data_IF_786846988933
#
_entry.id   IF_786846988933
#
_cell.length_a   1.000
_cell.length_b   1.000
_cell.length_c   1.000
_cell.angle_alpha   90.00
_cell.angle_beta   90.00
_cell.angle_gamma   90.00
#
_symmetry.space_group_name_H-M   'P 1'
#
loop_
_entity.id
_entity.type
_entity.pdbx_description
1 polymer ?
#
# COMPACT_ATOMS: atom_id res chain seq x y z
N UNK A 1 -15.91 15.65 -1.24
CA UNK A 1 -15.72 14.02 -2.01
C UNK A 1 -17.01 14.03 -1.55
N UNK A 2 -17.67 13.28 -2.17
CA UNK A 2 -19.14 12.59 -1.79
C UNK A 2 -19.26 11.22 -1.41
N UNK A 3 -19.36 10.27 -0.62
CA UNK A 3 -19.85 8.71 -0.62
C UNK A 3 -21.10 8.79 -0.75
N UNK A 4 -21.88 8.56 -2.34
CA UNK A 4 -23.45 8.57 -2.40
C UNK A 4 -23.45 6.58 -1.46
N UNK A 5 -25.27 6.72 -1.70
CA UNK A 5 -25.56 5.34 -1.63
C UNK A 5 -25.10 4.48 -2.60
N UNK A 6 -24.85 4.67 -3.97
CA UNK A 6 -24.63 3.73 -5.28
C UNK A 6 -22.57 3.62 -4.75
N UNK A 7 -21.90 4.58 -4.22
CA UNK A 7 -20.50 4.03 -3.43
C UNK A 7 -20.68 2.91 -2.52
N UNK A 8 -21.52 3.12 -1.55
CA UNK A 8 -21.66 2.62 -0.53
C UNK A 8 -22.31 1.16 -0.85
N UNK A 9 -23.09 1.14 -2.08
CA UNK A 9 -23.60 -0.50 -2.43
C UNK A 9 -22.46 -1.45 -3.45
N UNK A 10 -21.87 -0.61 -4.30
CA UNK A 10 -20.50 -1.14 -5.17
C UNK A 10 -19.69 -1.55 -3.96
N UNK A 11 -19.00 -0.88 -3.08
CA UNK A 11 -18.21 -0.84 -1.67
C UNK A 11 -18.75 -2.17 -1.43
N UNK A 12 -19.92 -2.39 -0.94
CA UNK A 12 -20.43 -3.83 -0.10
C UNK A 12 -20.63 -4.90 -0.80
N UNK A 13 -20.53 -4.89 -2.26
CA UNK A 13 -20.43 -6.01 -3.29
C UNK A 13 -19.31 -6.45 -3.26
N UNK A 14 -18.32 -4.92 -3.76
CA UNK A 14 -16.36 -5.44 -3.38
C UNK A 14 -16.57 -6.62 -2.25
N UNK A 15 -16.68 -6.00 -0.82
CA UNK A 15 -16.35 -7.02 0.47
C UNK A 15 -16.86 -8.01 0.02
N UNK A 16 -18.46 -8.21 -0.31
CA UNK A 16 -18.69 -10.06 -0.28
C UNK A 16 -18.07 -10.42 -1.77
N UNK A 17 -17.53 -9.96 -2.65
CA UNK A 17 -16.26 -10.84 -3.82
C UNK A 17 -14.89 -11.28 -2.74
N UNK A 18 -14.66 -10.12 -1.94
CA UNK A 18 -12.98 -10.62 -1.39
C UNK A 18 -13.08 -11.95 -0.22
N UNK A 19 -14.53 -11.60 0.19
CA UNK A 19 -15.17 -12.89 1.06
C UNK A 19 -14.74 -14.01 0.53
N UNK A 20 -15.64 -13.80 -0.56
CA UNK A 20 -15.98 -15.27 -1.49
C UNK A 20 -14.70 -15.90 -2.33
N UNK A 21 -13.90 -14.87 -2.18
CA UNK A 21 -12.56 -15.29 -2.62
C UNK A 21 -11.43 -15.59 -2.01
N UNK A 22 -11.96 -15.69 -0.45
CA UNK A 22 -11.08 -16.36 0.34
C UNK A 22 -10.58 -15.37 1.23
N UNK A 23 -10.97 -14.27 1.21
CA UNK A 23 -10.35 -13.27 2.50
C UNK A 23 -11.50 -13.70 3.71
N UNK A 24 -10.47 -13.99 4.79
CA UNK A 24 -11.39 -14.34 6.16
C UNK A 24 -10.94 -13.25 6.57
N UNK A 25 -10.05 -11.79 7.08
CA UNK A 25 -9.81 -11.58 7.83
C UNK A 25 -11.23 -10.40 8.16
N UNK A 26 -11.95 -9.91 9.09
CA UNK A 26 -12.87 -9.39 9.06
C UNK A 26 -12.57 -8.40 9.57
N UNK A 27 -11.19 -7.90 10.00
CA UNK A 27 -10.93 -6.62 10.72
C UNK A 27 -10.15 -5.96 9.20
N UNK A 28 -9.69 -6.40 7.93
CA UNK A 28 -9.32 -5.90 6.70
C UNK A 28 -10.47 -5.86 6.10
N UNK A 29 -11.33 -6.74 6.06
CA UNK A 29 -12.72 -6.05 5.01
C UNK A 29 -13.61 -5.13 5.97
N UNK A 30 -13.60 -4.75 7.17
CA UNK A 30 -14.19 -3.80 7.81
C UNK A 30 -13.57 -2.54 7.73
N UNK A 31 -11.79 -2.49 7.32
CA UNK A 31 -11.25 -1.24 7.00
C UNK A 31 -12.14 -1.07 5.65
N UNK A 32 -11.68 -1.99 4.84
CA UNK A 32 -11.77 -2.19 3.42
C UNK A 32 -13.49 -1.28 2.92
N UNK A 33 -14.46 -2.11 4.53
CA UNK A 33 -15.10 -1.06 3.98
C UNK A 33 -15.61 0.21 4.42
N UNK A 34 -14.78 1.02 5.30
CA UNK A 34 -14.86 1.86 5.94
C UNK A 34 -13.93 3.24 5.02
N UNK A 35 -12.91 2.81 4.56
CA UNK A 35 -12.58 3.85 3.52
C UNK A 35 -12.78 3.30 1.94
N UNK A 36 -13.15 4.80 1.66
CA UNK A 36 -14.00 4.60 0.21
C UNK A 36 -12.91 5.06 -0.85
N UNK A 37 -12.76 3.66 -1.31
CA UNK A 37 -11.58 3.67 -2.23
C UNK A 37 -11.58 4.61 -3.68
N UNK A 38 -13.01 4.93 -4.10
CA UNK A 38 -13.51 5.88 -5.23
C UNK A 38 -12.66 7.54 -4.99
N UNK A 39 -12.35 7.94 -3.99
CA UNK A 39 -11.27 9.19 -3.20
C UNK A 39 -10.01 8.79 -3.93
N UNK A 40 -9.50 7.72 -3.79
CA UNK A 40 -8.23 7.27 -4.33
C UNK A 40 -8.20 7.60 -5.61
N UNK A 41 -8.72 7.68 -6.27
CA UNK A 41 -9.13 7.38 -8.38
C UNK A 41 -9.29 8.86 -8.71
N UNK A 42 -9.05 8.89 -10.18
CA UNK A 42 -9.60 9.84 -10.75
C UNK A 42 -10.85 9.82 -10.84
N UNK A 43 -11.84 10.76 -10.97
CA UNK A 43 -12.89 10.87 -11.60
C UNK A 43 -13.04 10.09 -12.89
N UNK A 44 -12.33 9.86 -13.80
CA UNK A 44 -12.69 9.03 -15.27
C UNK A 44 -12.93 7.20 -14.71
N UNK A 45 -12.61 7.13 -13.50
CA UNK A 45 -12.86 5.89 -12.80
C UNK A 45 -13.66 5.46 -11.58
N UNK A 46 -13.54 6.62 -11.12
CA UNK A 46 -15.03 6.26 -9.56
C UNK A 46 -15.83 5.63 -9.72
N UNK A 47 -16.57 5.39 -11.49
CA UNK A 47 -17.88 4.48 -10.75
C UNK A 47 -17.09 2.92 -11.14
N UNK A 48 -16.15 2.48 -11.39
CA UNK A 48 -15.12 1.66 -11.62
C UNK A 48 -14.40 1.41 -10.84
N UNK A 49 -14.23 1.81 -9.36
CA UNK A 49 -13.45 2.28 -8.29
C UNK A 49 -13.58 0.27 -7.56
N UNK A 50 -15.14 0.15 -7.38
CA UNK A 50 -15.17 -0.99 -6.78
C UNK A 50 -14.60 -2.21 -7.24
N UNK A 51 -14.26 -2.17 -8.83
CA UNK A 51 -13.93 -3.19 -10.09
C UNK A 51 -12.80 -4.24 -8.67
N UNK A 52 -12.87 -5.55 -9.12
CA UNK A 52 -11.41 -6.22 -8.74
C UNK A 52 -10.62 -5.82 -9.65
N UNK A 53 -9.63 -5.10 -9.97
CA UNK A 53 -8.92 -4.78 -11.21
C UNK A 53 -7.85 -3.20 -10.91
N UNK A 54 -6.84 -3.62 -10.95
CA UNK A 54 -5.74 -2.18 -10.79
C UNK A 54 -6.15 -0.92 -11.64
N UNK A 55 -5.97 0.47 -11.48
CA UNK A 55 -6.45 1.61 -12.09
C UNK A 55 -5.25 2.38 -12.34
N UNK A 56 -5.17 3.32 -13.27
CA UNK A 56 -4.00 3.98 -13.12
C UNK A 56 -4.04 5.57 -12.31
N UNK A 57 -3.04 5.67 -12.00
CA UNK A 57 -3.20 7.01 -10.80
C UNK A 57 -2.37 7.83 -11.05
N UNK A 58 -1.33 7.88 -12.79
CA UNK A 58 -0.44 8.85 -12.81
C UNK A 58 1.07 8.27 -13.01
N UNK A 59 1.90 8.67 -13.81
CA UNK A 59 3.19 8.76 -13.34
C UNK A 59 3.25 7.18 -13.85
N UNK A 60 2.83 6.37 -15.06
CA UNK A 60 3.28 5.15 -15.18
C UNK A 60 2.46 4.01 -13.98
N UNK A 61 1.72 4.20 -13.03
CA UNK A 61 1.81 3.79 -11.66
C UNK A 61 0.29 3.34 -11.22
N UNK A 62 -0.22 2.33 -10.77
CA UNK A 62 -1.67 1.81 -10.68
C UNK A 62 -1.82 1.76 -9.13
N UNK A 63 -3.18 2.02 -8.26
CA UNK A 63 -3.85 1.63 -7.28
C UNK A 63 -3.79 -0.46 -7.74
N UNK A 64 -3.19 -0.59 -6.86
CA UNK A 64 -3.67 -2.14 -6.58
C UNK A 64 -4.88 -2.65 -6.60
N UNK A 65 -5.35 -4.09 -7.35
CA UNK A 65 -6.92 -4.18 -7.19
C UNK A 65 -7.21 -4.79 -5.89
N UNK A 66 -8.54 -4.60 -5.73
CA UNK A 66 -8.93 -4.63 -3.97
C UNK A 66 -8.59 -6.05 -3.55
N UNK A 67 -8.59 -7.25 -4.02
CA UNK A 67 -7.88 -8.47 -3.63
C UNK A 67 -6.03 -8.62 -3.84
N UNK A 68 -5.80 -7.89 -4.08
CA UNK A 68 -4.57 -7.45 -3.74
C UNK A 68 -4.13 -6.67 -2.38
N UNK A 69 -4.78 -5.35 -2.27
CA UNK A 69 -4.95 -5.20 -1.20
C UNK A 69 -5.30 -5.60 0.25
N UNK A 70 -6.32 -6.59 0.27
CA UNK A 70 -6.80 -7.43 1.49
C UNK A 70 -5.75 -8.48 1.37
N UNK A 71 -5.49 -9.37 0.53
CA UNK A 71 -4.44 -10.17 0.63
C UNK A 71 -3.21 -9.78 1.40
N UNK A 72 -2.59 -8.83 1.13
CA UNK A 72 -1.54 -8.14 1.26
C UNK A 72 -1.75 -7.35 2.85
N UNK A 73 -2.48 -7.23 3.18
CA UNK A 73 -3.20 -6.16 4.30
C UNK A 73 -3.24 -7.80 5.58
N UNK A 74 -4.34 -8.69 4.92
CA UNK A 74 -4.09 -9.53 6.18
C UNK A 74 -3.12 -10.39 6.18
N UNK A 75 -1.70 -10.88 5.30
CA UNK A 75 -0.82 -11.26 5.67
C UNK A 75 -0.01 -10.70 6.45
N UNK A 76 -0.18 -9.02 7.11
CA UNK A 76 0.61 -8.37 7.54
C UNK A 76 -0.01 -8.68 9.60
N UNK A 77 -1.25 -9.22 9.50
CA UNK A 77 -1.71 -9.62 11.31
C UNK A 77 -1.80 -8.25 11.89
N UNK A 78 -1.99 -7.21 10.92
CA UNK A 78 -2.17 -5.43 11.70
C UNK A 78 -2.78 -5.50 12.92
N UNK A 79 -1.80 -5.01 14.21
CA UNK A 79 -2.37 -4.96 15.50
C UNK A 79 -2.82 -3.66 15.82
N UNK A 80 -3.74 -2.86 16.42
CA UNK A 80 -3.63 -1.51 17.21
C UNK A 80 -2.60 -1.20 18.25
N UNK A 81 -2.24 0.18 17.14
CA UNK A 81 -0.60 0.51 17.42
C UNK A 81 0.70 -0.10 16.95
N UNK A 82 0.45 -0.81 15.94
CA UNK A 82 1.59 -1.14 15.53
C UNK A 82 2.27 0.09 14.23
N UNK A 83 3.84 -0.09 14.32
CA UNK A 83 4.57 0.95 13.38
C UNK A 83 4.47 0.19 11.76
N UNK A 84 3.87 0.30 10.92
CA UNK A 84 3.96 -0.11 9.86
C UNK A 84 4.26 0.93 8.47
N UNK A 85 5.39 0.10 8.00
CA UNK A 85 6.08 0.94 7.22
C UNK A 85 5.53 0.75 5.67
N UNK A 86 4.86 1.35 4.60
CA UNK A 86 4.64 0.87 3.34
C UNK A 86 5.74 1.30 2.61
N UNK A 87 6.13 0.75 1.32
CA UNK A 87 7.08 1.18 0.34
C UNK A 87 5.83 1.02 -0.93
N UNK A 88 5.66 2.17 -1.40
CA UNK A 88 4.97 2.78 -2.44
C UNK A 88 3.73 3.29 -2.10
N UNK A 89 3.54 4.54 -1.39
CA UNK A 89 1.76 5.46 -1.30
C UNK A 89 1.08 5.22 -2.15
N UNK A 90 1.82 5.53 -3.65
CA UNK A 90 0.91 5.46 -4.71
C UNK A 90 -0.30 6.77 -4.63
N UNK A 91 -1.52 6.26 -4.75
CA UNK A 91 -2.66 6.71 -4.18
C UNK A 91 -3.14 7.39 -3.11
N UNK A 92 -2.34 6.71 -2.15
CA UNK A 92 -2.19 6.72 -0.63
C UNK A 92 -3.48 5.25 -0.01
N UNK A 93 -3.78 4.62 -1.14
CA UNK A 93 -4.86 4.10 -0.54
C UNK A 93 -4.50 2.58 0.39
N UNK A 94 -3.53 2.31 0.74
CA UNK A 94 -3.10 0.85 1.17
C UNK A 94 -2.55 1.79 2.59
N UNK A 95 -2.27 2.71 2.46
CA UNK A 95 -1.67 3.50 3.65
C UNK A 95 -2.66 3.73 4.52
N UNK A 96 -4.11 4.42 4.22
CA UNK A 96 -5.22 4.76 4.89
C UNK A 96 -6.04 3.27 5.48
N UNK A 97 -5.92 2.14 4.65
CA UNK A 97 -6.69 1.03 5.18
C UNK A 97 -5.38 0.81 6.42
N UNK A 98 -4.15 0.43 6.53
CA UNK A 98 -3.28 0.40 7.66
C UNK A 98 -3.79 1.33 8.94
N UNK A 99 -3.62 2.22 8.62
CA UNK A 99 -4.07 3.37 9.40
C UNK A 99 -6.10 3.45 9.90
N UNK A 100 -6.74 3.13 8.82
CA UNK A 100 -8.19 2.54 9.51
C UNK A 100 -7.76 1.28 10.41
N UNK A 101 -6.98 0.24 10.27
CA UNK A 101 -6.97 -0.77 11.33
C UNK A 101 -6.16 -0.36 12.33
N UNK A 102 -6.10 0.76 12.70
CA UNK A 102 -4.96 1.45 13.63
C UNK A 102 -3.50 1.68 13.79
N UNK A 103 -2.81 0.79 12.95
CA UNK A 103 -1.23 1.30 12.49
C UNK A 103 -1.02 3.12 12.55
N UNK A 104 -0.03 2.94 13.00
CA UNK A 104 1.06 4.66 12.45
C UNK A 104 1.93 4.21 11.51
N UNK A 105 1.51 4.63 10.53
CA UNK A 105 1.73 4.74 9.37
C UNK A 105 3.00 5.73 8.75
N UNK A 106 4.30 4.62 8.16
CA UNK A 106 5.02 5.90 8.14
C UNK A 106 4.88 4.80 6.25
N UNK A 107 4.53 6.58 5.23
CA UNK A 107 4.77 5.67 4.18
C UNK A 107 5.44 6.42 3.25
N UNK A 108 6.35 5.91 2.42
CA UNK A 108 7.58 6.24 1.52
C UNK A 108 6.99 5.97 0.18
N UNK A 109 7.09 7.55 -0.90
CA UNK A 109 7.08 7.64 -2.31
C UNK A 109 8.42 7.91 -2.82
N UNK A 110 8.29 7.72 -4.17
CA UNK A 110 9.88 8.26 -5.04
C UNK A 110 8.87 8.76 -5.67
N UNK A 111 7.90 9.09 -6.33
CA UNK A 111 7.08 9.73 -7.20
C UNK A 111 6.69 11.11 -6.90
N UNK A 112 7.49 12.46 -6.97
CA UNK A 112 7.24 13.74 -6.23
C UNK A 112 5.71 13.91 -6.42
N UNK A 113 5.47 13.73 -7.72
CA UNK A 113 3.52 14.20 -7.73
C UNK A 113 2.70 13.17 -7.06
N UNK A 114 3.13 12.20 -7.01
CA UNK A 114 2.00 10.91 -5.86
C UNK A 114 2.18 11.03 -4.86
N UNK A 115 3.61 11.68 -4.12
CA UNK A 115 3.59 12.70 -3.00
C UNK A 115 3.21 13.52 -2.51
N UNK A 116 3.13 14.28 -2.99
CA UNK A 116 2.01 15.55 -2.56
C UNK A 116 0.76 15.30 -2.96
N UNK A 117 0.26 14.34 -3.73
CA UNK A 117 -1.18 14.36 -3.73
C UNK A 117 -1.61 13.22 -2.59
N UNK A 118 -0.91 12.15 -2.59
CA UNK A 118 -1.55 11.26 -1.65
C UNK A 118 -1.42 12.16 0.02
N UNK A 119 -0.50 12.31 -0.12
CA UNK A 119 -0.03 13.63 1.11
C UNK A 119 -1.47 14.22 2.13
N UNK A 120 -1.56 14.93 0.59
CA UNK A 120 -2.82 16.44 0.75
C UNK A 120 -4.39 15.18 0.56
N UNK A 121 -4.31 14.49 -0.01
CA UNK A 121 -5.58 13.44 0.52
C UNK A 121 -5.73 13.13 1.43
N UNK A 122 -4.71 12.07 2.16
CA UNK A 122 -5.04 11.51 3.32
C UNK A 122 -5.25 12.20 4.25
N UNK A 123 -4.17 13.46 4.66
CA UNK A 123 -4.52 15.20 5.65
C UNK A 123 -5.98 15.42 5.26
N UNK A 124 -7.02 15.58 3.92
CA UNK A 124 -7.87 15.83 3.92
C UNK A 124 -9.08 15.09 4.45
N UNK A 125 -8.92 13.40 4.13
CA UNK A 125 -9.74 12.68 4.94
C UNK A 125 -9.73 12.24 6.28
N UNK A 126 -8.48 13.22 7.29
CA UNK A 126 -8.44 13.17 8.41
C UNK A 126 -7.26 11.95 9.09
N UNK A 127 -6.41 11.09 8.12
CA UNK A 127 -5.68 9.99 8.41
C UNK A 127 -4.66 10.61 9.10
N UNK A 128 -4.70 10.95 10.29
CA UNK A 128 -3.35 11.79 10.85
C UNK A 128 -2.23 10.88 11.64
N UNK A 129 -2.67 9.55 11.28
CA UNK A 129 -1.55 8.50 12.22
C UNK A 129 -0.03 8.39 10.54
N UNK A 130 -0.76 8.59 9.29
CA UNK A 130 0.02 8.45 8.46
C UNK A 130 0.66 9.57 8.28
N UNK A 131 2.14 9.15 7.97
CA UNK A 131 3.65 10.03 7.69
C UNK A 131 4.03 9.83 6.24
N UNK A 132 3.36 10.36 5.49
CA UNK A 132 4.30 10.44 4.30
C UNK A 132 5.88 10.72 3.85
N UNK A 133 6.57 10.35 3.11
CA UNK A 133 8.00 10.46 3.06
C UNK A 133 8.21 10.53 1.91
N UNK A 134 8.87 11.90 1.09
CA UNK A 134 9.24 11.71 -0.33
C UNK A 134 10.74 11.32 -0.90
N UNK A 135 10.62 9.79 -0.91
CA UNK A 135 12.32 9.46 -1.10
C UNK A 135 12.51 7.97 -1.61
N UNK A 136 13.77 7.41 -2.12
CA UNK A 136 13.85 5.89 -2.19
C UNK A 136 13.66 5.08 -1.45
N UNK A 137 12.20 4.18 -1.77
CA UNK A 137 12.05 3.35 -0.90
C UNK A 137 13.03 1.93 -0.77
N UNK A 138 14.23 2.02 -1.53
CA UNK A 138 14.60 0.37 -1.95
C UNK A 138 15.66 0.45 -0.54
N UNK A 139 16.20 1.89 0.23
CA UNK A 139 16.58 1.67 1.36
C UNK A 139 15.38 1.28 2.65
N UNK A 140 14.60 1.90 2.61
CA UNK A 140 13.63 1.71 3.89
C UNK A 140 13.34 2.97 4.11
N UNK A 141 13.29 3.22 5.56
CA UNK A 141 13.27 4.34 6.47
C UNK A 141 13.83 4.34 7.46
N UNK A 142 15.51 4.49 7.73
CA UNK A 142 16.28 3.81 9.01
C UNK A 142 16.27 4.37 9.99
N UNK A 143 15.82 5.83 9.72
CA UNK A 143 16.19 6.64 10.65
C UNK A 143 14.43 6.39 11.62
N UNK A 144 13.66 6.05 11.18
CA UNK A 144 12.72 5.27 11.88
C UNK A 144 12.07 3.80 12.38
N UNK A 145 13.14 3.41 12.10
CA UNK A 145 13.35 2.06 12.68
C UNK A 145 13.39 1.75 13.94
N UNK A 146 12.87 0.58 14.35
CA UNK A 146 12.35 -0.54 13.61
C UNK A 146 11.12 -0.53 13.45
N UNK A 147 10.12 -1.35 12.53
CA UNK A 147 8.95 -1.73 12.21
C UNK A 147 8.02 -2.90 12.86
N UNK A 148 7.09 -3.26 13.17
CA UNK A 148 6.46 -4.13 13.17
C UNK A 148 5.84 -4.86 12.19
N UNK A 149 5.48 -3.64 10.92
CA UNK A 149 4.70 -4.47 9.79
C UNK A 149 5.69 -3.46 9.08
N UNK A 150 5.80 -4.34 7.14
CA UNK A 150 6.58 -3.73 6.31
C UNK A 150 5.45 -4.36 4.94
N UNK A 151 5.21 -3.31 4.39
CA UNK A 151 4.49 -3.96 3.20
C UNK A 151 5.15 -3.38 1.81
N UNK A 152 5.21 -4.04 1.15
CA UNK A 152 5.57 -3.05 -0.66
C UNK A 152 4.65 -3.55 -1.60
N UNK A 153 4.62 -1.77 -1.87
CA UNK A 153 3.12 -2.25 -3.43
C UNK A 153 3.56 -2.08 -4.74
N UNK A 154 5.18 -2.68 -4.92
CA UNK A 154 5.91 -2.56 -6.34
C UNK A 154 6.23 -4.07 -6.31
N UNK A 155 6.77 -4.23 -7.59
CA UNK A 155 7.20 -5.59 -8.26
C UNK A 155 8.90 -5.50 -7.56
N UNK A 156 9.47 -5.90 -6.61
CA UNK A 156 11.17 -6.52 -6.07
C UNK A 156 11.85 -7.16 -6.61
N UNK A 157 12.37 -7.04 -7.91
CA UNK A 157 13.16 -7.70 -8.63
C UNK A 157 14.12 -9.14 -7.22
N UNK A 158 14.42 -8.29 -6.40
CA UNK A 158 14.87 -9.88 -5.28
C UNK A 158 14.36 -9.02 -4.17
N UNK A 159 14.45 -9.78 -2.87
CA UNK A 159 14.13 -9.78 -1.71
C UNK A 159 15.03 -8.31 -1.05
N UNK A 160 14.18 -7.51 -0.62
CA UNK A 160 15.31 -5.64 -0.16
C UNK A 160 15.42 -5.74 1.21
N UNK A 161 16.88 -6.44 1.09
CA UNK A 161 17.37 -6.77 3.03
C UNK A 161 17.28 -5.73 3.74
N UNK A 162 17.50 -4.38 3.06
CA UNK A 162 17.86 -3.03 4.09
C UNK A 162 16.21 -2.71 4.77
N UNK A 163 15.04 -3.37 3.98
CA UNK A 163 13.26 -3.26 4.64
C UNK A 163 13.46 -4.98 5.31
N UNK A 164 13.63 -6.06 5.74
CA UNK A 164 14.07 -7.10 6.14
C UNK A 164 14.88 -7.02 7.68
N UNK A 165 16.38 -5.97 7.28
CA UNK A 165 16.96 -5.73 8.43
C UNK A 165 16.24 -4.53 9.76
N UNK A 166 14.91 -3.54 9.00
CA UNK A 166 14.18 -3.02 9.61
C UNK A 166 13.34 -3.28 10.18
N UNK A 167 12.66 -4.70 10.15
CA UNK A 167 12.20 -5.12 10.83
C UNK A 167 12.41 -5.10 12.70
N UNK A 168 11.00 -5.08 13.17
CA UNK A 168 11.15 -5.38 14.75
C UNK A 168 11.31 -7.38 14.74
N UNK A 169 12.13 -7.56 16.08
CA UNK A 169 11.95 -9.39 16.30
C UNK A 169 9.84 -9.59 16.23
N UNK A 170 9.77 -10.52 16.09
CA UNK A 170 8.62 -10.59 16.27
C UNK A 170 7.19 -10.11 14.48
N UNK A 171 7.90 -9.01 14.01
CA UNK A 171 7.26 -8.11 12.81
C UNK A 171 7.22 -8.97 11.64
N UNK A 172 6.30 -8.92 10.70
CA UNK A 172 6.12 -9.11 9.52
C UNK A 172 6.58 -7.98 8.37
N UNK A 173 7.19 -8.40 7.14
CA UNK A 173 7.77 -8.28 6.02
C UNK A 173 6.69 -8.93 4.86
N UNK A 174 5.91 -8.02 4.30
CA UNK A 174 5.06 -8.69 3.02
C UNK A 174 5.60 -7.88 1.80
N UNK A 175 5.93 -8.46 0.52
CA UNK A 175 6.84 -8.49 -0.38
C UNK A 175 6.51 -8.82 -1.54
N UNK A 176 5.88 -8.47 -3.14
CA UNK A 176 6.11 -9.40 -3.99
C UNK A 176 7.49 -9.42 -4.41
N UNK A 177 7.98 -10.50 -4.54
CA UNK A 177 9.95 -10.93 -5.47
C UNK A 177 9.25 -11.46 -6.66
N UNK A 178 10.20 -11.15 -7.76
CA UNK A 178 10.76 -11.48 -9.39
C UNK A 178 10.31 -10.28 -10.06
N UNK A 179 10.35 -10.65 -11.23
CA UNK A 179 10.48 -9.93 -12.33
C UNK A 179 9.07 -9.42 -13.33
N UNK A 180 8.94 -10.16 -13.95
CA UNK A 180 7.30 -10.48 -15.11
C UNK A 180 6.23 -10.68 -14.23
N UNK A 181 6.75 -11.39 -13.65
CA UNK A 181 5.76 -12.20 -11.91
C UNK A 181 6.16 -12.11 -10.68
N UNK A 182 5.62 -11.55 -9.78
CA UNK A 182 6.01 -11.98 -8.61
C UNK A 182 5.36 -12.89 -7.68
N UNK A 183 6.16 -13.96 -6.77
CA UNK A 183 5.76 -14.53 -5.62
C UNK A 183 5.50 -13.39 -4.48
N UNK A 184 4.34 -13.70 -4.21
CA UNK A 184 4.06 -12.63 -2.75
C UNK A 184 4.85 -13.72 -1.06
N UNK A 185 5.78 -12.70 -0.94
CA UNK A 185 7.01 -13.37 0.10
C UNK A 185 6.12 -12.89 1.60
N UNK A 186 6.09 -13.63 2.42
CA UNK A 186 5.79 -12.99 3.66
C UNK A 186 6.93 -14.01 4.45
N UNK A 187 7.55 -12.57 4.89
CA UNK A 187 9.17 -12.72 6.14
C UNK A 187 8.58 -12.58 7.76
N UNK A 188 9.06 -13.32 8.56
CA UNK A 188 8.31 -12.91 10.02
C UNK A 188 10.05 -13.07 10.48
N UNK A 189 10.03 -12.37 11.21
CA UNK A 189 11.75 -12.10 12.39
C UNK A 189 11.27 -13.03 13.25
N UNK A 190 11.64 -14.05 13.18
CA UNK A 190 11.73 -14.82 14.74
C UNK A 190 13.13 -14.43 15.77
N UNK A 191 13.92 -14.08 15.44
CA UNK A 191 14.98 -13.39 16.64
C UNK A 191 15.38 -12.54 15.63
N UNK A 192 16.89 -12.45 16.14
CA UNK A 192 17.73 -10.84 15.97
C UNK A 192 18.49 -11.96 14.30
N UNK A 193 18.64 -12.81 13.93
CA UNK A 193 19.39 -13.31 12.94
C UNK A 193 18.57 -14.30 12.39
N UNK A 194 17.48 -14.82 12.92
CA UNK A 194 16.78 -15.83 11.43
C UNK A 194 14.82 -15.12 11.90
N UNK A 195 15.05 -15.65 10.72
CA UNK A 195 14.12 -15.36 9.72
C UNK A 195 13.07 -15.90 8.83
N UNK A 196 12.08 -16.52 9.02
CA UNK A 196 10.96 -17.83 8.25
C UNK A 196 10.67 -16.79 7.37
N UNK A 197 10.35 -17.34 5.90
CA UNK A 197 9.97 -16.93 4.48
C UNK A 197 8.68 -18.22 4.16
N UNK A 198 7.82 -17.86 3.53
CA UNK A 198 6.71 -18.30 3.20
C UNK A 198 6.06 -18.10 1.99
N UNK A 199 5.89 -18.76 0.43
CA UNK A 199 5.59 -18.09 -0.52
C UNK A 199 3.78 -18.24 -0.76
N UNK A 200 3.72 -17.17 -1.53
CA UNK A 200 2.20 -17.35 -1.33
C UNK A 200 1.20 -16.78 -2.49
N UNK A 201 2.02 -17.41 -3.53
CA UNK A 201 1.08 -17.55 -4.82
C UNK A 201 1.74 -15.96 -5.87
N UNK A 202 1.17 -16.20 -7.12
CA UNK A 202 1.68 -15.28 -7.84
C UNK A 202 0.86 -14.09 -7.69
N UNK A 203 1.72 -12.97 -8.61
CA UNK A 203 1.48 -11.80 -8.74
C UNK A 203 2.10 -10.68 -9.35
N UNK A 204 0.97 -9.61 -10.04
CA UNK A 204 2.00 -8.74 -11.01
C UNK A 204 1.55 -7.27 -10.51
N UNK A 205 2.58 -6.33 -10.44
CA UNK A 205 2.78 -5.18 -9.80
C UNK A 205 3.64 -4.61 -10.79
N UNK A 206 3.10 -3.03 -10.36
CA UNK A 206 4.44 -2.59 -11.02
C UNK A 206 5.56 -1.90 -10.67
N UNK A 207 6.61 -2.11 -11.30
CA UNK A 207 8.44 -2.62 -10.70
C UNK A 207 8.40 -1.25 -9.70
N UNK A 208 9.22 -2.43 -8.93
CA UNK A 208 9.95 -1.72 -7.69
C UNK A 208 11.12 -0.73 -7.83
N UNK A 209 11.23 0.57 -8.65
CA UNK A 209 12.17 1.34 -8.92
C UNK A 209 13.16 2.16 -8.09
N UNK A 210 14.82 2.14 -8.26
CA UNK A 210 15.58 2.65 -7.07
C UNK A 210 15.44 3.99 -7.36
N UNK A 211 16.23 4.86 -6.52
CA UNK A 211 16.06 6.70 -7.09
C UNK A 211 14.86 7.37 -6.79
N UNK A 212 15.00 8.36 -6.85
CA UNK A 212 13.90 9.79 -6.71
C UNK A 212 13.35 9.99 -8.17
N UNK A 213 11.89 10.63 -8.30
CA UNK A 213 11.79 10.96 -9.53
C UNK A 213 10.86 12.29 -9.43
N UNK A 214 11.46 12.97 -9.61
CA UNK A 214 11.08 14.72 -9.58
C UNK A 214 9.85 14.91 -10.88
N UNK A 215 8.98 15.63 -10.82
CA UNK A 215 8.15 16.30 -11.54
C UNK A 215 9.11 17.27 -12.26
N UNK A 216 9.04 17.25 -13.55
CA UNK A 216 9.50 18.19 -14.50
C UNK A 216 8.79 19.43 -14.43
N UNK A 217 9.06 20.79 -14.18
CA UNK A 217 8.68 21.81 -14.16
C UNK A 217 7.47 21.88 -15.52
N UNK A 218 6.34 22.04 -15.59
CA UNK A 218 5.19 22.23 -16.77
C UNK A 218 6.00 23.44 -17.57
N UNK A 219 6.39 23.19 -18.87
CA UNK A 219 6.88 24.11 -19.54
C UNK A 219 6.00 25.25 -20.40
N UNK A 220 4.85 25.12 -19.29
CA UNK A 220 3.51 26.07 -20.26
C UNK A 220 3.76 27.61 -19.54
N UNK A 221 4.49 27.88 -18.44
CA UNK A 221 4.72 29.09 -18.11
C UNK A 221 6.13 29.62 -17.84
N UNK A 222 6.55 29.72 -19.24
CA UNK A 222 7.78 30.56 -19.51
C UNK A 222 7.03 31.90 -20.01
N UNK A 223 7.04 32.66 -19.64
CA UNK A 223 6.53 34.38 -20.07
C UNK A 223 7.74 34.85 -20.39
#
# INVERSE_FOLDING_TARGET
MQDSYRHKGLRKRMIETLRRRGIADEGVLAAMAAVPRHFFLEKAFEEHAYEDKPFPIGCEQTISQPFTVAFQTALLDIKNGDRALEIGTGSGYQAAILAALGANVFTVERQEALYFNAKKLLDELGFKTVKCFFRDGSKGLAEKAPFDKIIVTAGAPVLPEALRQQLNVGGILVVPVGEEVQTMLKISRLSLTEFREERLGDFRFVPFLKGIAVSKPDKKYRL
#
